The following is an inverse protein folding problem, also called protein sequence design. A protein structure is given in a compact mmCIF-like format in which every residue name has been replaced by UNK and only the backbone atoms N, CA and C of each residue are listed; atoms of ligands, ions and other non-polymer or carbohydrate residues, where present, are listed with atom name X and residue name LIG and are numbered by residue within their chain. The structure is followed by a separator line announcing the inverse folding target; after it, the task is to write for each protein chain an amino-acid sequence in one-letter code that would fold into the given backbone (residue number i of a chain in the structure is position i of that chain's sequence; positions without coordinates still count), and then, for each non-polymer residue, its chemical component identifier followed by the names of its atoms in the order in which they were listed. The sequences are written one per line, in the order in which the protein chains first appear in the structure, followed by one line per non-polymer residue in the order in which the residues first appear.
data_IF_326602833155
#
_entry.id   IF_326602833155
#
_cell.length_a   1.000
_cell.length_b   1.000
_cell.length_c   1.000
_cell.angle_alpha   90.00
_cell.angle_beta   90.00
_cell.angle_gamma   90.00
#
_symmetry.space_group_name_H-M   'P 1'
#
loop_
_entity.id
_entity.type
_entity.pdbx_description
1 polymer ?
#
# COMPACT_ATOMS: atom_id res chain seq x y z
N UNK A 1 -20.89 31.54 11.59
CA UNK A 1 -20.35 32.65 11.28
C UNK A 1 -19.00 32.88 11.40
N UNK A 2 -17.90 32.01 11.82
CA UNK A 2 -16.59 31.81 11.68
C UNK A 2 -16.82 30.74 10.79
N UNK A 3 -16.46 29.38 11.28
CA UNK A 3 -16.21 28.35 10.04
C UNK A 3 -16.44 28.66 8.50
N UNK A 4 -17.37 29.62 8.19
CA UNK A 4 -17.29 29.50 6.41
C UNK A 4 -16.37 30.70 6.32
N UNK A 5 -15.57 31.44 7.09
CA UNK A 5 -14.63 32.28 6.99
C UNK A 5 -13.02 31.49 6.80
N UNK A 6 -13.32 30.36 7.90
CA UNK A 6 -12.00 29.39 7.94
C UNK A 6 -12.05 28.42 6.90
N UNK A 7 -12.93 28.25 6.38
CA UNK A 7 -13.07 27.27 5.08
C UNK A 7 -12.88 27.96 4.03
N UNK A 8 -13.14 28.95 3.61
CA UNK A 8 -12.84 29.99 2.69
C UNK A 8 -11.29 30.51 1.83
N UNK A 9 -10.55 30.84 3.07
CA UNK A 9 -9.29 30.75 3.95
C UNK A 9 -8.54 29.76 3.52
N UNK A 10 -9.03 28.31 3.54
CA UNK A 10 -8.18 27.64 3.41
C UNK A 10 -8.73 26.57 1.50
N UNK A 11 -9.84 27.57 1.06
CA UNK A 11 -9.77 26.93 -0.14
C UNK A 11 -9.22 28.06 -0.85
N UNK A 12 -8.55 29.39 -0.55
CA UNK A 12 -7.63 30.14 -1.18
C UNK A 12 -6.00 29.50 -1.17
N UNK A 13 -5.58 29.00 0.25
CA UNK A 13 -4.38 28.18 0.16
C UNK A 13 -3.89 27.34 -0.96
N UNK A 14 -5.42 26.84 -1.07
CA UNK A 14 -5.01 25.19 -1.83
C UNK A 14 -5.15 25.58 -3.05
N UNK A 15 -5.28 26.58 -3.80
CA UNK A 15 -5.89 27.31 -4.94
C UNK A 15 -4.36 28.09 -5.02
N UNK A 16 -3.36 28.41 -4.21
CA UNK A 16 -2.61 29.26 -4.38
C UNK A 16 -1.32 28.29 -4.74
N UNK A 17 -1.09 26.97 -3.73
CA UNK A 17 -0.39 25.81 -3.55
C UNK A 17 -0.79 25.43 -4.87
N UNK A 18 -1.87 25.17 -5.87
CA UNK A 18 -1.97 24.18 -6.82
C UNK A 18 -1.17 25.18 -8.07
N UNK A 19 -1.22 27.00 -7.91
CA UNK A 19 -0.70 27.78 -9.10
C UNK A 19 1.18 27.36 -8.75
N UNK A 20 1.32 27.89 -7.68
CA UNK A 20 2.90 27.49 -7.36
C UNK A 20 3.39 26.74 -7.52
N UNK A 21 2.79 25.57 -7.79
CA UNK A 21 3.31 24.12 -8.26
C UNK A 21 3.49 24.51 -9.64
N UNK A 22 2.64 25.04 -10.22
CA UNK A 22 2.29 24.89 -11.77
C UNK A 22 3.26 25.86 -12.54
N UNK A 23 3.20 27.33 -11.78
CA UNK A 23 3.83 28.37 -12.63
C UNK A 23 5.07 28.72 -11.79
N UNK A 24 5.06 28.07 -10.53
CA UNK A 24 6.74 28.83 -9.23
C UNK A 24 5.68 29.39 -8.84
N UNK A 25 6.72 30.46 -7.50
CA UNK A 25 6.04 30.78 -6.44
C UNK A 25 5.99 32.29 -6.76
N UNK A 26 4.33 33.47 -6.51
CA UNK A 26 4.17 34.27 -7.16
C UNK A 26 5.34 35.51 -6.84
N UNK A 27 6.40 35.06 -5.93
CA UNK A 27 7.20 35.48 -5.18
C UNK A 27 8.81 35.60 -6.35
N UNK A 28 9.11 34.76 -6.85
CA UNK A 28 10.14 34.96 -7.89
C UNK A 28 9.24 35.45 -9.03
N UNK A 29 7.94 35.62 -9.28
CA UNK A 29 7.65 36.94 -10.70
C UNK A 29 7.97 38.08 -9.97
N UNK A 30 8.15 38.19 -8.94
CA UNK A 30 8.20 39.76 -8.71
C UNK A 30 6.60 40.45 -8.18
N UNK A 31 5.80 39.64 -7.46
CA UNK A 31 4.18 40.43 -7.09
C UNK A 31 4.27 40.20 -5.52
N UNK A 32 3.99 40.98 -5.27
CA UNK A 32 3.81 41.11 -3.73
C UNK A 32 2.62 40.09 -3.71
N UNK A 33 2.47 38.88 -2.94
CA UNK A 33 1.61 38.39 -1.93
C UNK A 33 0.47 39.04 -0.56
N UNK A 34 -0.67 39.46 -1.17
CA UNK A 34 -1.18 40.29 0.52
C UNK A 34 -2.13 39.07 0.96
N UNK A 35 -1.92 37.83 0.65
CA UNK A 35 -2.39 36.41 1.44
C UNK A 35 -1.66 36.41 2.68
N UNK A 36 -0.39 36.66 2.65
CA UNK A 36 0.49 36.38 3.74
C UNK A 36 0.52 37.06 5.10
N UNK A 37 -0.37 38.59 4.74
CA UNK A 37 -0.30 39.64 5.78
C UNK A 37 -1.42 39.33 6.96
N UNK A 38 -2.16 38.14 6.70
CA UNK A 38 -3.38 38.73 7.38
C UNK A 38 -3.37 37.55 8.55
N UNK A 39 -2.62 36.63 8.50
CA UNK A 39 -2.42 35.23 9.22
C UNK A 39 -0.79 35.50 10.32
N UNK A 40 -0.67 36.79 10.25
CA UNK A 40 0.65 37.20 11.31
C UNK A 40 0.29 38.02 12.13
N UNK A 41 -0.65 38.72 12.51
CA UNK A 41 -1.31 38.62 13.81
C UNK A 41 -1.66 38.21 15.01
N UNK A 42 -1.45 37.29 15.10
CA UNK A 42 -2.22 35.94 16.26
C UNK A 42 -1.13 34.92 15.49
N UNK A 43 -0.55 34.30 16.66
CA UNK A 43 0.59 32.94 16.59
C UNK A 43 1.69 33.30 16.13
N UNK A 44 2.65 33.80 16.81
CA UNK A 44 4.44 33.13 16.47
C UNK A 44 4.69 33.80 18.73
N UNK A 45 5.24 33.42 19.16
CA UNK A 45 6.24 32.08 19.36
C UNK A 45 6.17 30.96 20.33
N UNK A 46 5.79 30.04 21.15
CA UNK A 46 7.11 29.08 21.61
C UNK A 46 6.55 27.73 21.43
N UNK A 47 8.00 26.87 21.15
CA UNK A 47 9.42 26.93 20.47
C UNK A 47 9.87 25.57 20.96
N UNK A 48 11.09 24.98 19.91
CA UNK A 48 11.80 23.91 19.91
C UNK A 48 13.07 24.41 18.93
N UNK A 49 14.04 24.65 20.09
CA UNK A 49 15.56 23.59 19.92
C UNK A 49 16.08 23.94 21.67
N UNK A 50 16.72 22.92 22.35
CA UNK A 50 18.25 22.56 22.55
C UNK A 50 19.35 23.62 23.09
N UNK A 51 19.86 23.54 24.17
CA UNK A 51 20.57 22.52 24.66
C UNK A 51 21.23 23.38 26.23
N UNK A 52 22.15 22.47 26.43
CA UNK A 52 22.29 22.55 27.98
C UNK A 52 22.86 24.26 28.99
N UNK A 53 22.84 23.98 29.81
CA UNK A 53 23.80 24.46 31.19
C UNK A 53 22.70 25.10 32.46
N UNK A 54 22.95 23.89 33.25
CA UNK A 54 23.12 24.46 34.85
C UNK A 54 22.46 25.76 35.55
N UNK A 55 22.10 25.79 36.29
CA UNK A 55 22.42 26.22 37.95
C UNK A 55 22.02 27.36 38.60
N UNK A 56 21.21 27.55 39.57
CA UNK A 56 20.91 28.51 40.80
C UNK A 56 20.54 29.61 40.30
N UNK A 57 19.00 30.32 40.45
CA UNK A 57 19.24 30.66 42.07
C UNK A 57 18.67 32.38 42.04
N UNK A 58 18.05 32.73 42.78
CA UNK A 58 17.54 33.74 43.82
C UNK A 58 17.17 35.37 43.10
N UNK A 59 16.06 35.78 43.22
CA UNK A 59 16.05 37.12 43.52
C UNK A 59 16.52 37.91 44.57
N UNK A 60 16.92 39.20 44.49
CA UNK A 60 16.23 40.22 45.17
C UNK A 60 16.47 41.77 44.37
N UNK A 61 15.69 42.68 45.12
CA UNK A 61 15.72 43.97 45.23
C UNK A 61 16.73 45.24 44.58
N UNK A 62 16.25 45.71 43.85
CA UNK A 62 16.09 47.24 44.34
C UNK A 62 16.82 48.35 43.14
N UNK A 63 16.25 49.48 42.86
CA UNK A 63 16.78 50.83 42.72
C UNK A 63 17.52 51.11 41.29
N UNK A 64 17.04 52.17 40.42
CA UNK A 64 17.01 53.59 40.70
C UNK A 64 16.85 54.21 39.46
N UNK A 65 15.65 54.59 38.45
CA UNK A 65 15.89 56.19 37.39
C UNK A 65 14.82 57.33 38.14
N UNK A 66 15.38 58.27 38.14
CA UNK A 66 14.52 59.70 38.30
C UNK A 66 14.79 61.07 37.09
N UNK A 67 13.82 61.51 37.05
CA UNK A 67 14.34 63.04 36.14
C UNK A 67 13.13 62.66 34.96
N UNK A 68 12.13 63.31 34.44
CA UNK A 68 11.83 64.96 34.93
C UNK A 68 10.42 65.56 34.64
N UNK A 69 10.20 66.44 35.73
CA UNK A 69 9.24 66.69 35.87
C UNK A 69 9.56 68.56 35.45
N UNK A 70 8.42 69.07 34.93
CA UNK A 70 8.29 70.55 34.88
C UNK A 70 7.04 71.04 33.57
N UNK A 71 5.72 71.28 34.17
CA UNK A 71 4.70 71.52 33.80
C UNK A 71 5.14 73.31 33.72
N UNK A 72 4.36 73.90 32.12
CA UNK A 72 3.64 75.15 32.84
C UNK A 72 2.99 75.70 31.25
N UNK A 73 1.83 76.11 31.33
CA UNK A 73 0.84 76.66 30.71
C UNK A 73 1.01 77.89 29.71
N UNK A 74 0.40 78.61 29.07
CA UNK A 74 -0.31 79.98 28.80
C UNK A 74 0.30 81.13 27.83
N UNK A 75 -0.27 81.18 26.94
CA UNK A 75 -0.81 83.10 26.40
C UNK A 75 0.04 83.07 24.66
N UNK A 76 -1.39 83.76 24.14
CA UNK A 76 -1.36 84.24 22.72
C UNK A 76 -0.16 85.19 22.97
N UNK A 77 -0.27 85.24 21.70
CA UNK A 77 0.27 86.95 20.65
C UNK A 77 0.15 87.09 19.62
N UNK A 78 -0.65 87.87 18.72
CA UNK A 78 -1.18 88.14 17.26
C UNK A 78 0.29 88.73 17.01
N UNK A 79 0.02 89.32 15.64
CA UNK A 79 0.56 90.18 14.12
C UNK A 79 1.76 89.26 13.38
N UNK A 80 1.16 88.89 12.41
CA UNK A 80 1.26 90.09 11.16
C UNK A 80 1.94 89.42 9.91
N UNK A 81 2.26 88.78 8.97
CA UNK A 81 3.05 89.30 7.49
C UNK A 81 3.35 88.13 6.60
N UNK A 82 2.25 87.76 5.82
CA UNK A 82 2.20 86.64 4.30
C UNK A 82 3.28 87.17 3.43
N UNK A 83 3.97 86.92 2.22
CA UNK A 83 3.71 84.93 1.77
C UNK A 83 4.68 84.34 1.18
N UNK A 84 4.50 83.70 0.68
CA UNK A 84 5.22 83.19 -0.82
C UNK A 84 4.97 81.76 -1.32
N UNK A 85 5.00 81.70 -2.50
CA UNK A 85 4.65 80.25 -3.22
C UNK A 85 5.66 79.21 -3.86
N UNK A 86 4.92 77.86 -3.61
CA UNK A 86 5.12 76.98 -4.87
C UNK A 86 4.73 75.60 -4.69
N UNK A 87 3.63 75.39 -5.13
CA UNK A 87 3.31 73.83 -5.46
C UNK A 87 4.09 73.38 -7.12
N UNK A 88 4.05 71.95 -6.78
CA UNK A 88 4.32 71.16 -8.03
C UNK A 88 4.16 69.91 -7.67
N UNK A 89 3.09 69.57 -8.21
CA UNK A 89 2.61 67.45 -8.13
C UNK A 89 3.94 66.58 -9.22
N UNK A 90 3.98 65.27 -8.44
CA UNK A 90 4.85 64.93 -9.14
C UNK A 90 3.75 64.14 -10.01
N UNK A 91 3.33 64.11 -10.90
CA UNK A 91 3.18 62.77 -11.78
C UNK A 91 4.06 61.96 -12.30
N UNK A 92 3.58 60.74 -12.70
CA UNK A 92 4.84 59.51 -12.85
C UNK A 92 4.98 59.07 -14.15
N UNK A 93 5.52 59.69 -15.05
CA UNK A 93 6.16 59.80 -16.63
C UNK A 93 5.91 57.89 -16.44
N UNK A 94 5.36 57.58 -18.14
CA UNK A 94 5.46 55.97 -18.60
C UNK A 94 6.51 55.99 -19.54
N UNK A 95 7.54 55.37 -19.12
CA UNK A 95 8.33 54.50 -19.93
C UNK A 95 8.18 53.45 -20.91
N UNK A 96 8.00 53.26 -22.41
CA UNK A 96 7.95 52.18 -23.03
C UNK A 96 8.79 51.06 -22.71
N UNK A 97 8.20 49.54 -22.47
CA UNK A 97 8.55 48.44 -22.52
C UNK A 97 9.59 47.46 -23.57
N UNK A 98 10.84 47.52 -24.14
CA UNK A 98 10.86 47.22 -24.90
C UNK A 98 11.08 45.72 -24.55
N UNK A 99 10.50 44.36 -25.01
CA UNK A 99 10.11 43.14 -24.86
C UNK A 99 11.42 42.48 -26.24
N UNK A 100 12.70 42.19 -25.83
CA UNK A 100 13.31 41.19 -27.01
C UNK A 100 12.94 40.19 -26.61
N UNK A 101 12.22 38.99 -27.82
CA UNK A 101 12.73 37.63 -27.66
C UNK A 101 13.38 37.24 -27.84
N UNK A 102 13.95 36.36 -26.88
CA UNK A 102 16.16 35.85 -27.34
C UNK A 102 15.18 34.18 -27.72
N UNK A 103 15.79 34.12 -29.08
CA UNK A 103 15.50 33.25 -29.68
C UNK A 103 16.52 31.94 -29.04
N UNK A 104 16.40 31.76 -27.52
CA UNK A 104 17.12 31.03 -26.99
C UNK A 104 15.66 29.93 -26.73
N UNK A 105 14.70 29.98 -27.23
CA UNK A 105 13.72 28.99 -27.46
C UNK A 105 14.38 28.01 -28.35
N UNK A 106 15.04 27.59 -28.57
CA UNK A 106 15.26 25.79 -28.75
C UNK A 106 14.47 25.08 -28.40
N UNK A 107 12.95 25.23 -29.03
CA UNK A 107 12.02 24.47 -28.51
C UNK A 107 12.49 23.41 -29.60
N UNK A 108 12.68 22.09 -28.53
CA UNK A 108 12.81 20.80 -29.29
C UNK A 108 11.56 20.71 -30.51
N UNK A 109 11.92 21.18 -31.44
CA UNK A 109 10.96 20.48 -32.72
C UNK A 109 10.13 18.99 -32.14
N UNK A 110 8.81 19.13 -31.99
CA UNK A 110 8.70 17.84 -32.33
C UNK A 110 8.95 16.92 -32.75
N UNK A 111 9.79 15.56 -32.50
CA UNK A 111 9.99 14.43 -33.40
C UNK A 111 8.83 13.74 -33.74
N UNK A 112 8.61 14.46 -34.85
CA UNK A 112 7.51 13.91 -35.86
C UNK A 112 7.47 12.17 -35.68
N UNK A 113 6.54 11.71 -35.51
CA UNK A 113 7.17 10.09 -35.68
C UNK A 113 7.01 9.31 -36.78
N UNK A 114 7.46 8.62 -37.26
CA UNK A 114 8.28 7.87 -38.77
C UNK A 114 6.76 7.73 -39.24
N UNK A 115 5.62 6.94 -39.11
CA UNK A 115 4.73 7.51 -39.37
C UNK A 115 3.86 8.62 -39.81
N UNK A 116 4.05 9.39 -38.73
CA UNK A 116 3.66 11.28 -39.50
C UNK A 116 4.53 11.80 -40.69
N UNK A 117 5.62 11.55 -40.46
CA UNK A 117 6.65 11.89 -41.61
C UNK A 117 6.36 11.29 -43.04
N UNK A 118 5.91 9.99 -42.78
CA UNK A 118 5.44 9.10 -43.84
C UNK A 118 3.81 9.73 -44.66
N UNK A 119 3.19 10.35 -43.53
CA UNK A 119 2.11 10.77 -43.78
C UNK A 119 1.86 12.27 -44.60
N UNK A 120 2.78 12.98 -44.10
CA UNK A 120 3.09 14.73 -44.26
C UNK A 120 4.06 14.70 -45.80
N UNK A 121 4.42 13.43 -45.88
CA UNK A 121 5.23 13.07 -47.22
C UNK A 121 4.73 12.31 -48.37
N UNK A 122 3.50 11.79 -47.99
CA UNK A 122 2.04 11.68 -48.82
C UNK A 122 1.67 12.20 -49.41
N UNK A 123 1.37 13.71 -49.15
CA UNK A 123 0.62 14.74 -49.62
C UNK A 123 -0.75 14.13 -49.76
N UNK A 124 -1.21 13.35 -48.21
CA UNK A 124 -2.66 12.85 -48.44
C UNK A 124 -3.25 12.90 -47.05
N UNK A 125 -4.25 13.67 -46.86
CA UNK A 125 -5.04 13.91 -45.85
C UNK A 125 -5.45 13.09 -45.28
N UNK A 126 -5.46 12.91 -43.63
CA UNK A 126 -5.61 11.50 -43.05
C UNK A 126 -7.04 11.42 -43.04
N UNK A 127 -7.83 10.08 -43.29
CA UNK A 127 -9.10 10.07 -43.74
C UNK A 127 -9.86 9.93 -42.29
N UNK A 128 -11.37 10.11 -41.92
CA UNK A 128 -12.35 10.32 -41.30
C UNK A 128 -12.20 8.67 -40.44
N UNK A 129 -12.05 7.66 -41.41
CA UNK A 129 -12.03 5.89 -41.09
C UNK A 129 -10.43 5.89 -40.63
N UNK A 130 -9.50 6.02 -41.13
CA UNK A 130 -8.33 5.80 -40.53
C UNK A 130 -8.20 6.56 -39.01
N UNK A 131 -8.43 7.68 -38.69
CA UNK A 131 -8.46 8.59 -37.36
C UNK A 131 -9.43 7.32 -36.40
N UNK A 132 -10.64 6.87 -36.65
CA UNK A 132 -11.38 6.28 -35.94
C UNK A 132 -10.87 4.76 -35.98
N UNK A 133 -10.31 4.76 -36.72
CA UNK A 133 -9.52 2.86 -36.34
C UNK A 133 -8.06 3.32 -35.46
N UNK A 134 -7.78 4.43 -35.71
CA UNK A 134 -6.05 4.59 -34.70
C UNK A 134 -6.79 4.63 -33.37
N UNK A 135 -8.20 5.31 -33.08
CA UNK A 135 -8.34 5.55 -31.62
C UNK A 135 -8.74 3.90 -30.89
N UNK A 136 -9.98 3.20 -32.05
CA UNK A 136 -10.30 1.91 -31.62
C UNK A 136 -9.05 0.92 -31.08
N UNK A 137 -7.56 1.26 -31.88
CA UNK A 137 -6.58 0.81 -31.62
C UNK A 137 -6.01 0.80 -29.65
N UNK A 138 -6.00 2.50 -29.86
CA UNK A 138 -5.49 2.97 -28.55
C UNK A 138 -6.46 2.59 -27.65
N UNK A 139 -7.58 2.16 -27.98
CA UNK A 139 -8.60 1.69 -27.00
C UNK A 139 -8.30 0.07 -26.77
N UNK A 140 -8.05 -0.55 -27.57
CA UNK A 140 -7.45 -2.11 -27.56
C UNK A 140 -5.91 -2.11 -27.08
N UNK A 141 -5.21 -1.40 -26.79
CA UNK A 141 -4.11 -1.91 -25.95
C UNK A 141 -4.41 -0.75 -24.59
N UNK A 142 -5.46 -0.88 -24.23
CA UNK A 142 -5.73 -0.83 -22.68
C UNK A 142 -5.63 -2.32 -22.25
N UNK A 143 -4.82 -2.32 -21.22
CA UNK A 143 -3.88 -3.88 -20.45
C UNK A 143 -5.44 -4.43 -19.62
N UNK A 144 -5.50 -5.52 -20.66
CA UNK A 144 -6.74 -6.13 -20.34
C UNK A 144 -5.65 -7.40 -19.74
N UNK A 145 -5.43 -8.26 -18.11
CA UNK A 145 -5.02 -8.96 -17.89
C UNK A 145 -4.44 -10.48 -18.67
N UNK A 146 -3.46 -10.60 -19.15
CA UNK A 146 -2.68 -11.61 -19.94
C UNK A 146 -2.38 -12.66 -19.13
N UNK A 147 -2.51 -13.74 -19.28
CA UNK A 147 -1.53 -15.18 -18.86
C UNK A 147 -0.27 -14.42 -18.69
N UNK A 148 0.20 -13.87 -19.73
CA UNK A 148 1.73 -12.82 -19.20
C UNK A 148 1.78 -12.03 -17.79
N UNK A 149 0.89 -11.21 -17.66
CA UNK A 149 0.26 -10.92 -16.59
C UNK A 149 0.78 -11.23 -15.22
N UNK A 150 -0.37 -12.56 -15.30
CA UNK A 150 -0.17 -13.50 -14.36
C UNK A 150 1.38 -14.74 -14.13
N UNK A 151 2.21 -14.65 -15.18
CA UNK A 151 3.18 -15.16 -15.26
C UNK A 151 4.27 -14.09 -14.86
N UNK A 152 4.01 -13.40 -15.03
CA UNK A 152 4.76 -11.79 -14.37
C UNK A 152 4.80 -11.49 -12.73
N UNK A 153 3.76 -12.06 -11.90
CA UNK A 153 3.30 -11.60 -10.83
C UNK A 153 3.91 -12.82 -10.34
N UNK A 154 3.70 -14.20 -10.99
CA UNK A 154 4.30 -15.16 -10.87
C UNK A 154 5.76 -15.44 -10.64
N UNK A 155 6.59 -14.23 -11.63
CA UNK A 155 7.76 -14.26 -11.63
C UNK A 155 8.34 -13.32 -10.57
N UNK A 156 7.36 -12.39 -10.12
CA UNK A 156 7.91 -11.10 -8.79
C UNK A 156 7.93 -11.60 -7.46
N UNK A 157 9.38 -11.81 -7.24
CA UNK A 157 9.24 -12.02 -5.89
C UNK A 157 9.02 -11.53 -5.17
N UNK A 158 9.42 -10.20 -5.01
CA UNK A 158 9.45 -8.50 -4.64
C UNK A 158 7.84 -8.63 -3.85
N UNK A 159 7.30 -8.78 -5.32
CA UNK A 159 5.38 -8.40 -4.80
C UNK A 159 4.82 -10.04 -4.27
N UNK A 160 5.21 -11.25 -4.42
CA UNK A 160 5.00 -12.42 -3.72
C UNK A 160 5.23 -12.29 -1.99
N UNK A 161 6.88 -11.84 -1.40
CA UNK A 161 6.94 -11.79 -0.35
C UNK A 161 6.33 -10.32 0.03
N UNK A 162 6.15 -9.36 -0.09
CA UNK A 162 4.63 -8.68 0.18
C UNK A 162 3.28 -8.86 0.44
N UNK A 163 3.05 -9.68 -0.66
CA UNK A 163 1.91 -10.52 -0.22
C UNK A 163 1.73 -11.17 0.76
N UNK A 164 2.61 -12.04 0.70
CA UNK A 164 2.57 -13.41 2.11
C UNK A 164 2.61 -12.80 2.98
N UNK A 165 3.91 -11.38 3.41
CA UNK A 165 4.11 -10.80 4.57
C UNK A 165 3.78 -10.25 5.04
N UNK A 166 2.43 -9.47 4.11
CA UNK A 166 1.49 -8.24 4.70
C UNK A 166 1.03 -8.49 6.00
N UNK A 167 0.72 -9.72 6.77
CA UNK A 167 -0.07 -9.88 7.71
C UNK A 167 1.02 -9.89 9.20
N UNK A 168 2.76 -9.65 8.67
CA UNK A 168 3.46 -9.27 9.57
C UNK A 168 3.75 -8.07 9.12
N UNK A 169 3.81 -7.35 8.51
CA UNK A 169 4.25 -6.00 8.19
C UNK A 169 2.91 -4.90 8.77
N UNK A 170 1.40 -5.40 8.93
CA UNK A 170 0.47 -5.00 8.99
C UNK A 170 0.84 -4.91 10.53
N UNK A 171 1.06 -5.77 11.37
CA UNK A 171 1.33 -5.44 12.84
C UNK A 171 2.02 -4.69 13.50
N UNK A 172 3.19 -4.80 12.59
CA UNK A 172 4.38 -3.64 13.21
C UNK A 172 4.57 -2.18 12.40
N UNK A 173 3.45 -1.95 11.71
CA UNK A 173 2.85 -0.17 11.83
C UNK A 173 1.90 -0.38 12.77
N UNK A 174 1.67 0.86 12.90
CA UNK A 174 0.35 1.13 13.24
C UNK A 174 -0.89 1.75 12.41
N UNK A 175 -0.37 1.70 11.00
CA UNK A 175 -1.05 2.29 9.70
C UNK A 175 -1.64 0.85 9.35
N UNK A 176 -2.87 0.44 9.18
CA UNK A 176 -4.12 -0.22 8.55
C UNK A 176 -4.36 0.23 6.63
N UNK A 177 -4.17 -0.81 5.90
CA UNK A 177 -4.19 -0.48 4.71
C UNK A 177 -3.60 -0.06 3.36
N UNK A 178 -4.08 0.92 3.00
CA UNK A 178 -3.48 1.60 1.59
C UNK A 178 -2.20 2.80 2.22
N UNK A 179 -2.28 3.16 3.96
CA UNK A 179 -1.09 4.16 4.27
C UNK A 179 -0.26 2.84 4.49
N UNK A 180 -0.48 1.76 5.19
CA UNK A 180 1.22 0.78 4.64
C UNK A 180 1.66 0.75 3.56
N UNK A 181 0.81 0.90 2.33
CA UNK A 181 1.65 0.23 1.11
C UNK A 181 2.29 1.67 0.90
N UNK A 182 1.78 2.83 1.03
CA UNK A 182 2.45 3.94 0.66
C UNK A 182 3.89 4.38 1.72
N UNK A 183 4.33 3.99 2.57
CA UNK A 183 4.80 4.30 3.69
C UNK A 183 6.47 2.60 3.62
N UNK A 184 5.78 1.64 3.43
CA UNK A 184 6.25 0.72 3.09
C UNK A 184 6.91 0.19 1.70
N UNK A 185 6.90 1.05 0.75
CA UNK A 185 7.46 1.57 0.11
C UNK A 185 8.59 2.04 -0.51
N UNK A 186 8.84 2.99 0.64
CA UNK A 186 10.07 3.69 1.05
C UNK A 186 10.89 2.79 1.97
N UNK A 187 10.59 2.02 2.81
CA UNK A 187 10.83 1.45 4.07
C UNK A 187 11.95 0.02 3.40
N UNK A 188 12.43 0.47 2.61
CA UNK A 188 13.46 -0.90 1.74
C UNK A 188 14.21 -1.94 2.92
N UNK A 189 13.81 -1.99 4.42
CA UNK A 189 13.61 -3.43 5.24
C UNK A 189 12.65 -3.30 6.45
N UNK A 190 11.83 -4.26 7.32
CA UNK A 190 11.56 -4.44 7.80
C UNK A 190 12.88 -4.24 9.09
N UNK A 191 12.34 -3.79 10.30
CA UNK A 191 13.40 -3.48 11.11
C UNK A 191 12.81 -4.48 12.45
N UNK A 192 13.53 -4.65 13.35
CA UNK A 192 13.71 -5.88 14.30
C UNK A 192 12.82 -6.87 14.03
N UNK A 193 11.80 -6.95 15.11
CA UNK A 193 10.85 -8.71 14.70
C UNK A 193 10.34 -8.57 13.95
N UNK A 194 9.84 -7.76 13.27
CA UNK A 194 9.58 -7.78 12.01
C UNK A 194 9.82 -8.60 10.72
N UNK A 195 11.43 -7.90 10.76
CA UNK A 195 13.06 -8.76 10.35
C UNK A 195 12.74 -10.40 10.45
N UNK A 196 13.13 -10.43 11.90
CA UNK A 196 13.14 -11.67 12.26
C UNK A 196 11.97 -12.62 12.18
N UNK A 197 11.13 -12.30 11.47
CA UNK A 197 9.75 -12.79 11.01
C UNK A 197 9.76 -13.07 9.15
N UNK A 198 9.80 -12.09 9.08
CA UNK A 198 10.38 -11.83 7.50
C UNK A 198 10.66 -13.07 6.50
N UNK A 199 12.15 -12.57 7.40
CA UNK A 199 13.36 -13.65 7.16
C UNK A 199 12.82 -15.29 7.55
N UNK A 200 12.74 -15.56 8.76
CA UNK A 200 11.91 -17.06 9.28
C UNK A 200 10.96 -17.56 8.26
N UNK A 201 9.82 -16.66 7.94
CA UNK A 201 9.06 -17.24 6.44
C UNK A 201 9.78 -17.83 5.76
N UNK A 202 10.46 -16.77 4.90
CA UNK A 202 11.59 -17.32 3.67
C UNK A 202 11.98 -18.02 3.78
N UNK A 203 12.67 -18.14 4.98
CA UNK A 203 13.49 -19.52 5.26
C UNK A 203 12.47 -20.67 5.11
N UNK A 204 11.64 -20.79 5.96
CA UNK A 204 10.59 -21.75 6.11
C UNK A 204 9.84 -22.05 4.58
N UNK A 205 9.58 -21.32 3.68
CA UNK A 205 9.13 -21.13 2.22
C UNK A 205 10.42 -22.07 1.24
N UNK A 206 11.52 -21.71 1.30
CA UNK A 206 12.46 -21.98 0.73
C UNK A 206 12.96 -23.82 1.12
N UNK A 207 12.54 -23.81 2.55
CA UNK A 207 12.74 -25.18 3.39
C UNK A 207 12.06 -26.16 3.11
N UNK A 208 10.62 -25.37 3.11
CA UNK A 208 8.85 -26.56 1.91
C UNK A 208 10.04 -27.39 1.14
N UNK A 209 10.32 -26.90 0.42
CA UNK A 209 10.58 -27.51 -0.99
C UNK A 209 11.51 -29.15 -0.90
N UNK A 210 12.61 -28.81 -0.27
CA UNK A 210 13.36 -29.70 0.57
C UNK A 210 12.88 -30.79 1.44
N UNK A 211 11.96 -29.82 2.56
CA UNK A 211 11.71 -30.78 3.28
C UNK A 211 9.58 -30.45 3.91
N UNK A 212 9.82 -30.31 5.52
CA UNK A 212 8.16 -30.35 5.04
C UNK A 212 7.92 -28.64 5.95
N UNK A 213 9.02 -27.81 5.60
CA UNK A 213 8.54 -26.56 5.78
C UNK A 213 8.41 -25.77 7.41
N UNK A 214 8.50 -26.82 8.21
CA UNK A 214 8.15 -26.71 9.70
C UNK A 214 9.27 -27.48 10.37
N UNK A 215 9.69 -26.61 11.31
CA UNK A 215 11.20 -27.52 12.51
C UNK A 215 10.22 -28.80 12.61
N UNK A 216 10.83 -29.67 12.42
CA UNK A 216 11.31 -31.32 12.68
C UNK A 216 10.13 -31.16 13.77
N UNK A 217 10.75 -30.76 15.16
CA UNK A 217 10.09 -30.30 16.24
C UNK A 217 9.52 -29.27 16.87
N UNK A 218 8.40 -29.09 17.75
CA UNK A 218 7.89 -28.06 18.40
C UNK A 218 8.29 -27.66 19.75
N UNK A 219 8.56 -26.32 19.78
CA UNK A 219 8.69 -25.64 21.02
C UNK A 219 8.24 -26.58 22.33
N UNK A 220 9.49 -27.12 23.39
CA UNK A 220 8.99 -28.16 23.94
C UNK A 220 7.79 -27.21 25.15
N UNK A 221 7.14 -27.97 25.54
CA UNK A 221 5.80 -27.08 26.47
C UNK A 221 4.98 -28.53 27.16
N UNK A 222 4.54 -28.20 28.45
CA UNK A 222 4.13 -29.07 29.17
C UNK A 222 2.94 -29.05 28.66
N UNK A 223 2.27 -30.23 28.57
CA UNK A 223 0.85 -30.97 28.51
C UNK A 223 -0.42 -29.91 28.15
N UNK A 224 -0.30 -29.90 29.77
CA UNK A 224 -1.34 -29.00 30.04
C UNK A 224 -1.44 -27.54 29.24
N UNK A 225 -0.48 -26.78 29.25
CA UNK A 225 -0.01 -25.32 28.53
C UNK A 225 -0.57 -25.76 27.33
N UNK A 226 0.09 -26.39 26.68
CA UNK A 226 -0.27 -26.93 25.48
C UNK A 226 -1.03 -27.26 24.70
N UNK A 227 -2.34 -27.96 25.70
CA UNK A 227 -3.84 -27.98 25.34
C UNK A 227 -4.55 -26.55 25.52
N UNK A 228 -4.24 -26.38 26.61
CA UNK A 228 -4.70 -24.70 27.10
C UNK A 228 -4.46 -23.45 25.75
N UNK A 229 -3.60 -23.66 25.29
CA UNK A 229 -3.00 -22.70 24.27
C UNK A 229 -3.99 -23.22 22.78
N UNK A 230 -3.98 -24.43 22.47
CA UNK A 230 -4.99 -25.10 21.23
C UNK A 230 -6.36 -24.66 21.60
N UNK A 231 -6.75 -25.43 23.00
CA UNK A 231 -8.21 -24.93 22.98
C UNK A 231 -9.15 -23.63 22.45
N UNK A 232 -8.17 -22.28 23.57
CA UNK A 232 -8.45 -21.18 23.33
C UNK A 232 -8.29 -20.51 21.88
N UNK A 233 -7.34 -21.12 20.94
CA UNK A 233 -6.88 -20.64 20.10
C UNK A 233 -8.36 -20.75 19.45
N UNK A 234 -8.76 -22.49 19.27
CA UNK A 234 -9.85 -23.07 18.83
C UNK A 234 -11.11 -22.25 18.91
N UNK A 235 -10.91 -21.65 20.52
CA UNK A 235 -12.40 -21.46 20.78
C UNK A 235 -12.49 -19.63 20.27
N UNK A 236 -11.57 -19.05 19.89
CA UNK A 236 -11.28 -17.99 19.24
C UNK A 236 -11.44 -17.61 18.16
N UNK A 237 -11.10 -18.74 17.30
CA UNK A 237 -11.20 -19.03 15.50
C UNK A 237 -12.77 -19.44 15.60
N UNK A 238 -13.53 -20.56 16.28
CA UNK A 238 -14.66 -20.50 16.23
C UNK A 238 -15.53 -19.51 16.10
N UNK A 239 -15.42 -18.44 17.78
CA UNK A 239 -16.29 -17.11 17.54
C UNK A 239 -15.86 -16.01 16.40
N UNK A 240 -14.27 -15.75 15.93
CA UNK A 240 -14.14 -14.90 14.89
C UNK A 240 -15.15 -15.69 13.53
N UNK A 241 -15.05 -17.04 13.60
CA UNK A 241 -16.05 -17.79 12.19
C UNK A 241 -17.59 -17.63 12.43
N UNK A 242 -17.75 -18.09 13.40
CA UNK A 242 -19.33 -16.98 13.55
C UNK A 242 -19.91 -15.90 13.85
N UNK A 243 -19.46 -14.85 13.75
CA UNK A 243 -19.68 -13.68 14.48
C UNK A 243 -19.37 -13.26 12.51
N UNK A 244 -18.29 -13.37 12.18
CA UNK A 244 -18.14 -12.56 10.26
C UNK A 244 -19.08 -13.91 9.48
N UNK A 245 -20.02 -15.16 9.88
CA UNK A 245 -21.11 -15.65 9.53
C UNK A 245 -22.53 -14.94 9.56
N UNK A 246 -22.48 -15.01 10.59
CA UNK A 246 -23.40 -13.95 11.19
C UNK A 246 -23.19 -12.53 10.33
N UNK A 247 -22.87 -11.70 10.28
CA UNK A 247 -22.27 -10.42 9.98
C UNK A 247 -23.01 -10.93 8.39
N UNK A 248 -22.44 -11.56 7.46
CA UNK A 248 -22.70 -12.18 6.33
C UNK A 248 -21.20 -11.61 5.45
N UNK A 249 -19.73 -12.13 6.23
CA UNK A 249 -18.57 -11.53 5.79
C UNK A 249 -17.68 -12.63 5.56
N UNK A 250 -17.43 -13.02 4.26
CA UNK A 250 -16.55 -13.64 3.63
C UNK A 250 -15.06 -13.92 3.67
N UNK A 251 -14.97 -14.90 4.37
CA UNK A 251 -13.03 -15.07 4.82
C UNK A 251 -12.69 -15.85 4.39
N UNK A 252 -10.98 -15.70 4.61
CA UNK A 252 -10.18 -16.86 3.13
C UNK A 252 -10.58 -18.39 3.22
N UNK A 253 -10.58 -19.27 2.91
CA UNK A 253 -10.69 -20.78 2.97
C UNK A 253 -9.17 -21.33 3.83
N UNK A 254 -9.63 -22.20 4.74
CA UNK A 254 -8.17 -23.21 5.26
C UNK A 254 -8.60 -24.43 4.56
N UNK A 255 -7.48 -24.93 4.98
CA UNK A 255 -7.29 -26.82 4.67
C UNK A 255 -8.05 -27.39 6.04
N UNK A 256 -8.84 -28.55 5.48
CA UNK A 256 -9.18 -29.52 6.47
C UNK A 256 -8.50 -29.32 7.86
N UNK A 257 -8.46 -29.43 8.68
CA UNK A 257 -7.20 -29.49 10.15
C UNK A 257 -6.07 -28.72 10.34
N UNK A 258 -6.38 -27.62 9.56
CA UNK A 258 -5.58 -26.23 9.56
C UNK A 258 -6.49 -25.73 10.54
N UNK A 259 -5.63 -24.96 11.04
CA UNK A 259 -6.33 -23.65 12.45
C UNK A 259 -5.95 -21.88 10.82
N UNK A 260 -7.35 -21.10 11.07
CA UNK A 260 -6.92 -19.91 11.25
C UNK A 260 -6.30 -19.22 11.84
N UNK A 261 -5.23 -18.54 11.15
CA UNK A 261 -3.85 -17.71 11.91
C UNK A 261 -4.68 -15.84 11.66
N UNK A 262 -5.30 -15.90 13.02
CA UNK A 262 -6.05 -14.73 13.41
C UNK A 262 -4.59 -13.84 13.74
N UNK A 263 -3.68 -14.28 14.29
CA UNK A 263 -2.56 -13.54 14.84
C UNK A 263 -1.09 -13.80 14.32
N UNK A 264 -1.55 -13.89 12.62
CA UNK A 264 -0.48 -13.60 11.93
C UNK A 264 -0.06 -12.40 12.14
N UNK A 265 1.42 -12.59 12.14
CA UNK A 265 2.46 -11.16 12.68
C UNK A 265 2.28 -10.66 14.06
N UNK A 266 1.42 -11.24 15.07
CA UNK A 266 1.97 -10.21 16.47
C UNK A 266 2.12 -11.50 17.38
N UNK A 267 3.53 -10.68 17.83
CA UNK A 267 4.60 -11.40 18.46
C UNK A 267 5.71 -11.68 18.16
N UNK A 268 6.75 -12.06 18.94
CA UNK A 268 8.08 -12.30 18.91
C UNK A 268 8.41 -13.94 18.07
N UNK A 269 8.29 -14.70 18.56
CA UNK A 269 7.65 -16.08 17.91
C UNK A 269 6.51 -16.65 17.31
N UNK A 270 6.54 -17.51 15.89
CA UNK A 270 5.28 -17.41 15.29
C UNK A 270 4.29 -18.83 16.51
N UNK A 271 3.40 -18.67 16.56
CA UNK A 271 2.33 -19.49 16.93
C UNK A 271 2.80 -20.87 16.54
N UNK A 272 3.02 -21.05 15.24
CA UNK A 272 3.04 -22.43 14.54
C UNK A 272 3.96 -23.07 15.62
N UNK A 273 5.40 -22.68 16.04
CA UNK A 273 6.57 -23.01 16.57
C UNK A 273 5.86 -23.67 17.94
N UNK A 274 5.10 -23.71 18.73
CA UNK A 274 4.40 -24.00 19.24
C UNK A 274 3.63 -25.05 19.47
N UNK A 275 2.33 -24.63 19.05
CA UNK A 275 1.37 -25.28 18.36
C UNK A 275 1.39 -26.16 16.99
N UNK A 276 1.85 -25.35 16.69
CA UNK A 276 1.40 -25.77 15.01
C UNK A 276 0.95 -25.15 14.59
N UNK A 277 0.83 -26.03 13.00
CA UNK A 277 -0.56 -25.33 12.30
C UNK A 277 -2.29 -25.85 12.66
N UNK A 278 -1.77 -26.80 13.00
CA UNK A 278 -3.23 -27.40 13.67
C UNK A 278 -3.14 -28.55 14.27
N UNK A 279 -4.50 -29.85 13.87
CA UNK A 279 -4.32 -31.20 14.31
C UNK A 279 -4.04 -31.88 12.91
N UNK A 280 -2.63 -32.71 13.28
CA UNK A 280 -2.34 -33.68 11.96
C UNK A 280 -3.27 -34.51 11.70
N UNK A 281 -4.40 -34.36 10.81
CA UNK A 281 -5.15 -35.60 10.29
C UNK A 281 -4.28 -36.73 9.48
N UNK A 282 -4.14 -37.92 10.21
CA UNK A 282 -3.68 -38.95 9.72
C UNK A 282 -4.33 -39.52 8.66
N UNK A 283 -4.02 -39.23 7.54
CA UNK A 283 -4.36 -40.10 6.52
C UNK A 283 -4.42 -41.65 6.30
N UNK A 284 -5.17 -42.59 7.46
CA UNK A 284 -5.39 -43.78 7.39
C UNK A 284 -6.97 -43.88 5.94
N UNK A 285 -6.22 -44.83 5.25
CA UNK A 285 -6.94 -45.45 4.83
C UNK A 285 -7.93 -46.41 5.47
N UNK A 286 -9.58 -46.26 5.49
CA UNK A 286 -10.31 -47.13 5.63
C UNK A 286 -9.90 -48.68 6.01
N UNK A 287 -9.73 -49.27 7.56
CA UNK A 287 -9.61 -50.73 6.49
C UNK A 287 -10.87 -51.84 6.28
N UNK A 288 -10.77 -52.77 5.17
CA UNK A 288 -11.59 -52.85 4.55
C UNK A 288 -11.52 -54.17 4.76
N UNK A 289 -11.22 -54.40 5.60
CA UNK A 289 -11.34 -56.35 6.72
C UNK A 289 -10.91 -56.54 5.33
N UNK A 290 -10.70 -58.15 5.79
CA UNK A 290 -10.11 -59.32 4.96
C UNK A 290 -11.38 -59.68 3.79
N UNK A 291 -10.37 -59.55 2.56
CA UNK A 291 -10.89 -59.81 1.44
C UNK A 291 -11.45 -61.49 1.54
N UNK A 292 -12.71 -61.86 1.25
CA UNK A 292 -12.82 -63.57 1.76
C UNK A 292 -12.89 -63.94 -0.26
N UNK A 293 -14.19 -63.51 -0.60
CA UNK A 293 -14.63 -63.97 -2.48
C UNK A 293 -13.50 -63.17 -3.10
N UNK A 294 -12.88 -64.57 -4.09
CA UNK A 294 -12.38 -64.09 -5.26
C UNK A 294 -12.63 -64.15 -6.22
N UNK A 295 -13.92 -64.87 -6.61
CA UNK A 295 -14.69 -64.43 -7.75
C UNK A 295 -15.30 -63.52 -7.91
N UNK A 296 -15.84 -62.90 -9.02
CA UNK A 296 -16.92 -62.27 -9.16
C UNK A 296 -16.63 -60.59 -8.78
N UNK A 297 -17.90 -60.29 -8.13
CA UNK A 297 -18.04 -58.88 -7.85
C UNK A 297 -19.41 -58.69 -6.97
N UNK A 298 -18.87 -58.76 -5.98
CA UNK A 298 -19.77 -58.36 -4.82
C UNK A 298 -20.56 -57.17 -5.02
N UNK A 299 -22.01 -56.99 -5.54
CA UNK A 299 -22.74 -55.87 -5.59
C UNK A 299 -23.54 -56.10 -4.36
N UNK A 300 -24.61 -54.34 -4.36
CA UNK A 300 -25.68 -54.60 -3.65
C UNK A 300 -26.63 -55.55 -3.72
N UNK A 301 -27.00 -56.15 -5.29
CA UNK A 301 -27.70 -57.30 -5.72
C UNK A 301 -27.08 -58.50 -5.41
N UNK A 302 -26.26 -58.59 -4.69
CA UNK A 302 -25.50 -59.86 -4.71
C UNK A 302 -23.84 -60.05 -5.76
N UNK A 303 -23.76 -61.35 -5.74
CA UNK A 303 -22.57 -61.48 -6.15
C UNK A 303 -22.92 -62.16 -7.72
N UNK A 304 -22.34 -60.76 -8.28
CA UNK A 304 -22.41 -61.15 -9.94
C UNK A 304 -20.73 -61.68 -10.56
N UNK A 305 -21.29 -62.95 -10.95
CA UNK A 305 -20.21 -63.72 -11.47
C UNK A 305 -20.12 -63.79 -13.05
N UNK A 306 -19.26 -63.23 -13.55
CA UNK A 306 -19.26 -63.16 -15.03
C UNK A 306 -18.66 -64.64 -16.08
N UNK A 307 -19.89 -64.68 -17.22
CA UNK A 307 -19.79 -65.60 -17.84
C UNK A 307 -18.62 -66.80 -18.08
N UNK A 308 -17.34 -65.63 -18.36
CA UNK A 308 -16.08 -66.44 -18.29
C UNK A 308 -15.43 -67.33 -17.02
N UNK A 309 -15.94 -66.57 -15.99
CA UNK A 309 -15.93 -66.82 -14.68
C UNK A 309 -15.97 -68.47 -14.56
N UNK A 310 -17.45 -68.49 -14.96
CA UNK A 310 -18.36 -69.50 -14.60
C UNK A 310 -17.96 -70.79 -16.07
N UNK A 311 -17.58 -70.11 -16.66
CA UNK A 311 -16.85 -71.25 -18.02
C UNK A 311 -15.58 -71.85 -17.19
N UNK A 312 -14.50 -70.66 -17.00
CA UNK A 312 -13.43 -71.52 -16.27
C UNK A 312 -13.22 -72.71 -14.76
N UNK A 313 -14.20 -72.07 -14.54
CA UNK A 313 -14.33 -72.70 -13.35
C UNK A 313 -15.41 -74.39 -13.65
N UNK A 314 -16.38 -74.40 -14.47
CA UNK A 314 -17.01 -75.13 -14.70
C UNK A 314 -16.28 -76.09 -15.57
N UNK A 315 -14.93 -75.67 -16.41
CA UNK A 315 -14.29 -76.45 -17.39
C UNK A 315 -14.88 -76.37 -18.73
N UNK A 316 -15.88 -75.50 -19.20
CA UNK A 316 -16.30 -75.95 -20.46
C UNK A 316 -15.47 -74.56 -21.56
N UNK A 317 -14.52 -73.99 -21.09
CA UNK A 317 -13.75 -72.53 -21.52
C UNK A 317 -12.75 -73.56 -22.05
N UNK A 318 -12.95 -74.34 -23.56
CA UNK A 318 -11.65 -74.66 -24.04
C UNK A 318 -11.08 -73.98 -24.21
N UNK A 319 -9.48 -74.49 -24.63
CA UNK A 319 -8.28 -73.76 -24.78
C UNK A 319 -8.74 -72.90 -25.97
N UNK A 320 -8.73 -71.32 -25.95
CA UNK A 320 -8.04 -70.39 -26.97
C UNK A 320 -7.09 -69.99 -26.71
N UNK A 321 -5.64 -70.23 -26.74
CA UNK A 321 -4.31 -70.11 -27.02
C UNK A 321 -4.40 -68.86 -27.50
N UNK A 322 -3.87 -67.91 -26.63
CA UNK A 322 -3.21 -66.33 -26.78
C UNK A 322 -2.32 -66.67 -27.45
N UNK A 323 -2.19 -66.92 -28.77
CA UNK A 323 -1.03 -66.52 -29.99
C UNK A 323 -1.12 -65.46 -30.87
N UNK A 324 -0.63 -64.78 -29.69
CA UNK A 324 -0.01 -63.12 -29.57
C UNK A 324 1.16 -63.41 -29.92
N UNK A 325 1.83 -63.73 -31.56
CA UNK A 325 2.85 -62.52 -32.66
C UNK A 325 3.24 -61.81 -31.51
N UNK A 326 4.79 -62.68 -31.63
CA UNK A 326 5.79 -61.71 -31.61
C UNK A 326 6.38 -61.39 -32.83
N UNK A 327 6.60 -60.20 -32.98
CA UNK A 327 6.96 -59.70 -34.28
C UNK A 327 8.48 -59.52 -33.69
N UNK A 328 9.38 -59.75 -34.97
CA UNK A 328 10.71 -59.39 -34.77
C UNK A 328 10.85 -58.01 -35.34
#
# INVERSE_FOLDING_TARGET
MGDEQDDYIKALEIQRRNFEAQFGSIEDLGFEDKSKTQTNSESINEDENEEHHQESSDTDSNSQFKGFDSDSEEINQFDESEPESSSSDDEPEIKPKIVRLNDTSTSRTPMVSKREKRLLKSGRAPTLQEITQREKNALKHAPKPTKEDDENLQNDLKLQRLLKESHILANSLEYSGADLTLQTIDFDDPTGKARKRALTSRMREISSINSTGMPKKLENMPMAMRKGMVKKREDRIRKYEEDARNAGIVLSKVRKGELRDLNAGKGSTMASDRIGTGKKVTKRVRDRGLKINGIGRSTRNGLVISQGEIDRISGNGGHKNNNKRKRR
#
